data_IF_133182969296
#
_entry.id   IF_133182969296
#
_cell.length_a   1.000
_cell.length_b   1.000
_cell.length_c   1.000
_cell.angle_alpha   90.00
_cell.angle_beta   90.00
_cell.angle_gamma   90.00
#
_symmetry.space_group_name_H-M   'P 1'
#
loop_
_entity.id
_entity.type
_entity.pdbx_description
1 polymer ?
#
# COMPACT_ATOMS: atom_id res chain seq x y z
N UNK A 1 13.50 -7.10 10.46
CA UNK A 1 12.08 -6.93 9.97
C UNK A 1 11.82 -5.42 9.19
N UNK A 2 11.03 -5.22 7.90
CA UNK A 2 10.82 -3.99 7.24
C UNK A 2 10.02 -3.02 8.51
N UNK A 3 9.45 -3.22 9.57
CA UNK A 3 8.89 -2.12 10.01
C UNK A 3 7.39 -2.17 9.92
N UNK A 4 6.87 -2.56 8.35
CA UNK A 4 5.89 -2.10 8.22
C UNK A 4 4.56 -2.93 8.94
N UNK A 5 3.57 -2.45 9.32
CA UNK A 5 2.52 -3.10 10.00
C UNK A 5 1.81 -4.12 8.42
N UNK A 6 1.53 -5.31 9.03
CA UNK A 6 1.01 -6.39 8.30
C UNK A 6 -0.64 -6.14 7.53
N UNK A 7 -1.30 -5.39 8.05
CA UNK A 7 -2.67 -4.87 7.97
C UNK A 7 -2.68 -3.11 8.02
N UNK A 8 -2.97 -2.51 7.07
CA UNK A 8 -3.59 -1.24 7.11
C UNK A 8 -5.00 -0.66 6.28
N UNK A 9 -5.62 0.25 6.40
CA UNK A 9 -6.86 1.18 6.01
C UNK A 9 -6.23 1.93 4.76
N UNK A 10 -6.18 1.39 3.59
CA UNK A 10 -6.20 2.11 2.23
C UNK A 10 -7.81 3.25 2.48
N UNK A 11 -6.95 4.17 1.65
CA UNK A 11 -7.82 6.10 1.64
C UNK A 11 -8.25 6.02 -0.30
N UNK A 12 -7.75 5.00 -0.77
CA UNK A 12 -8.26 5.00 -2.49
C UNK A 12 -9.36 5.32 -2.68
N UNK A 13 -9.97 6.44 -3.55
CA UNK A 13 -11.43 6.57 -3.69
C UNK A 13 -12.30 6.89 -2.51
N UNK A 14 -11.50 7.16 -1.45
CA UNK A 14 -12.87 7.99 -0.53
C UNK A 14 -12.61 9.27 -0.36
N UNK A 15 -13.57 10.01 -0.61
CA UNK A 15 -13.78 11.83 -0.88
C UNK A 15 -14.74 12.22 0.68
N UNK A 16 -14.16 13.68 1.14
CA UNK A 16 -15.02 14.40 1.83
C UNK A 16 -15.49 13.47 3.11
N UNK A 17 -16.34 13.33 3.73
CA UNK A 17 -16.83 13.17 4.96
C UNK A 17 -16.71 11.67 5.11
N UNK A 18 -16.97 10.69 3.95
CA UNK A 18 -16.95 9.16 3.51
C UNK A 18 -15.44 8.74 4.66
N UNK A 19 -14.22 9.90 3.82
CA UNK A 19 -13.15 9.39 4.62
C UNK A 19 -12.46 9.67 5.72
N UNK A 20 -13.53 10.53 6.24
CA UNK A 20 -13.11 10.68 7.44
C UNK A 20 -13.95 9.45 8.54
N UNK A 21 -15.17 9.47 8.26
CA UNK A 21 -15.80 8.67 8.62
C UNK A 21 -15.36 7.34 8.87
N UNK A 22 -14.42 6.59 7.36
CA UNK A 22 -13.66 5.79 7.34
C UNK A 22 -12.43 5.32 8.29
N UNK A 23 -12.08 6.40 8.20
CA UNK A 23 -10.17 6.55 8.81
C UNK A 23 -10.68 6.44 10.71
N UNK A 24 -11.98 7.24 11.19
CA UNK A 24 -12.05 7.00 12.57
C UNK A 24 -12.50 6.04 12.75
N UNK A 25 -13.88 5.31 12.09
CA UNK A 25 -13.76 4.07 12.16
C UNK A 25 -12.66 2.83 12.23
N UNK A 26 -12.36 2.68 11.25
CA UNK A 26 -10.76 2.01 11.36
C UNK A 26 -9.87 1.91 12.79
N UNK A 27 -9.42 3.44 12.76
CA UNK A 27 -9.08 3.22 14.62
C UNK A 27 -9.93 2.94 15.62
N UNK A 28 -10.85 3.29 15.65
CA UNK A 28 -12.08 2.87 16.92
C UNK A 28 -11.80 1.44 16.51
N UNK A 29 -11.81 0.97 15.67
CA UNK A 29 -12.02 -0.91 15.28
C UNK A 29 -10.17 -1.42 15.65
N UNK A 30 -9.34 -0.58 15.60
CA UNK A 30 -7.90 -1.21 16.00
C UNK A 30 -7.05 -1.11 14.66
N UNK A 31 -7.32 -0.18 13.91
CA UNK A 31 -6.26 -0.02 12.47
C UNK A 31 -5.31 1.11 13.41
N UNK A 32 -4.20 0.82 12.94
CA UNK A 32 -2.64 1.53 13.30
C UNK A 32 -2.67 2.03 12.33
N UNK A 33 -2.38 1.49 11.00
CA UNK A 33 -2.24 1.94 9.74
C UNK A 33 -2.80 2.53 9.21
N UNK A 34 -2.82 3.44 8.15
CA UNK A 34 -3.41 4.15 7.12
C UNK A 34 -2.24 4.58 6.14
N UNK A 35 -3.33 4.81 5.20
CA UNK A 35 -2.28 4.68 3.78
C UNK A 35 -3.21 5.63 2.88
N UNK A 36 -2.48 6.69 2.29
CA UNK A 36 -2.78 7.66 1.36
C UNK A 36 -1.85 7.95 0.22
N UNK A 37 -2.37 8.77 -0.39
CA UNK A 37 -1.46 9.71 -1.43
C UNK A 37 -2.03 11.03 -1.32
N UNK A 38 -1.07 11.89 -2.50
CA UNK A 38 -0.93 13.49 -2.53
C UNK A 38 -2.29 13.36 -3.70
N UNK A 39 -2.50 12.28 -4.59
CA UNK A 39 -3.32 12.56 -5.73
C UNK A 39 -4.70 12.05 -5.44
N UNK A 40 -4.86 11.45 -4.53
CA UNK A 40 -6.12 10.64 -3.75
C UNK A 40 -6.89 12.26 -3.32
N UNK A 41 -6.49 13.51 -3.10
CA UNK A 41 -6.99 14.52 -3.14
C UNK A 41 -7.64 14.79 -1.41
N UNK A 42 -7.67 13.40 -0.61
CA UNK A 42 -7.92 13.19 1.08
C UNK A 42 -6.98 13.38 2.05
N UNK A 43 -5.81 13.67 1.75
CA UNK A 43 -4.89 13.84 2.98
C UNK A 43 -5.28 14.93 4.05
N UNK A 44 -6.16 15.65 3.64
CA UNK A 44 -6.72 17.03 5.13
C UNK A 44 -8.04 15.86 5.24
N UNK A 45 -8.63 15.39 4.49
CA UNK A 45 -9.33 14.56 5.65
C UNK A 45 -8.88 13.36 6.28
N UNK A 46 -7.81 12.69 5.83
CA UNK A 46 -7.48 12.00 6.78
C UNK A 46 -6.70 12.73 7.69
N UNK A 47 -6.19 13.46 7.80
CA UNK A 47 -5.21 14.16 8.94
C UNK A 47 -6.75 14.68 9.48
N UNK A 48 -7.50 15.38 9.38
CA UNK A 48 -8.96 15.48 10.15
C UNK A 48 -9.26 14.13 11.06
N UNK A 49 -9.63 12.89 10.42
CA UNK A 49 -9.94 11.58 11.53
C UNK A 49 -8.71 11.62 12.38
N UNK A 50 -7.25 11.54 12.32
CA UNK A 50 -6.08 11.15 12.79
C UNK A 50 -6.20 12.21 14.13
N UNK A 51 -6.25 13.42 13.76
CA UNK A 51 -6.34 14.66 14.89
C UNK A 51 -7.26 14.20 16.17
N UNK A 52 -8.18 13.97 15.28
CA UNK A 52 -9.88 14.21 16.42
C UNK A 52 -9.95 12.32 16.50
N UNK A 53 -8.51 11.16 16.50
CA UNK A 53 -9.02 9.94 16.93
C UNK A 53 -8.38 9.65 18.46
N UNK A 54 -7.78 10.73 18.89
CA UNK A 54 -7.38 10.34 20.41
C UNK A 54 -6.33 9.48 20.63
N UNK A 55 -5.80 8.94 19.32
CA UNK A 55 -4.80 8.07 19.18
C UNK A 55 -3.33 8.72 19.20
N UNK A 56 -2.64 8.07 19.43
CA UNK A 56 -1.26 9.19 20.43
C UNK A 56 0.22 8.94 18.33
N UNK A 57 0.16 9.73 18.20
CA UNK A 57 0.90 9.97 16.76
C UNK A 57 2.20 8.58 16.34
N UNK A 58 2.58 8.29 17.64
CA UNK A 58 3.32 7.69 17.83
C UNK A 58 3.64 5.94 17.60
N UNK A 59 2.20 5.77 18.00
CA UNK A 59 1.13 4.41 17.91
C UNK A 59 0.82 4.50 16.32
N UNK A 60 0.56 5.26 15.66
CA UNK A 60 0.07 5.46 14.71
C UNK A 60 1.36 4.99 12.99
N UNK A 61 1.01 4.31 12.17
CA UNK A 61 2.15 4.58 10.77
C UNK A 61 0.98 4.98 10.09
N UNK A 62 1.60 5.98 8.93
CA UNK A 62 0.99 6.98 8.30
C UNK A 62 1.85 6.66 7.03
N UNK A 63 1.08 6.61 5.78
CA UNK A 63 1.87 6.42 4.63
C UNK A 63 0.95 7.59 3.61
N UNK A 64 2.29 8.06 2.85
CA UNK A 64 1.55 8.61 1.68
C UNK A 64 2.43 8.83 0.53
N UNK A 65 1.96 9.39 -0.45
CA UNK A 65 2.77 8.74 -1.75
C UNK A 65 3.14 10.52 -2.60
N UNK A 66 4.01 10.60 -3.13
CA UNK A 66 4.86 11.61 -3.76
C UNK A 66 3.72 11.53 -5.16
N UNK A 67 3.34 12.28 -6.08
CA UNK A 67 2.92 12.30 -7.07
C UNK A 67 3.57 12.59 -8.39
N UNK A 68 3.23 12.54 -9.43
CA UNK A 68 4.30 12.84 -10.85
C UNK A 68 4.75 13.86 -10.93
N UNK A 69 3.91 14.93 -10.73
CA UNK A 69 4.34 16.49 -10.93
C UNK A 69 5.39 16.74 -10.01
N UNK A 70 5.82 16.30 -8.84
CA UNK A 70 6.32 16.43 -7.88
C UNK A 70 7.91 15.86 -8.13
N UNK A 71 8.23 15.20 -9.24
CA UNK A 71 8.93 14.66 -8.90
C UNK A 71 10.41 15.44 -8.92
N UNK A 72 10.58 16.70 -9.39
CA UNK A 72 11.58 17.40 -9.50
C UNK A 72 12.39 17.37 -7.93
N UNK A 73 13.75 17.40 -7.67
CA UNK A 73 14.23 18.05 -6.36
C UNK A 73 13.88 19.38 -5.89
N UNK A 74 13.56 20.07 -6.59
CA UNK A 74 12.72 21.39 -6.13
C UNK A 74 11.58 21.26 -5.40
N UNK A 75 10.78 20.47 -5.71
CA UNK A 75 9.30 20.12 -6.04
C UNK A 75 9.39 19.20 -4.93
N UNK A 76 9.88 18.28 -4.78
CA UNK A 76 9.77 17.05 -4.24
C UNK A 76 9.03 17.32 -2.27
N UNK A 77 10.35 17.85 -1.90
CA UNK A 77 10.68 18.24 -0.65
C UNK A 77 9.41 19.25 0.08
N UNK A 78 8.56 19.84 -0.89
CA UNK A 78 7.87 21.31 -0.41
C UNK A 78 6.58 20.55 -0.79
N UNK A 79 6.24 19.62 -1.66
CA UNK A 79 5.17 18.64 -1.86
C UNK A 79 4.92 18.02 -0.66
N UNK A 80 5.68 17.07 -0.33
CA UNK A 80 5.45 16.39 1.07
C UNK A 80 5.47 17.39 2.54
N UNK A 81 6.02 18.61 2.39
CA UNK A 81 5.70 19.44 4.17
C UNK A 81 4.29 19.60 3.62
N UNK A 82 3.56 20.26 1.95
CA UNK A 82 2.13 19.99 2.13
C UNK A 82 1.46 19.06 2.75
N UNK A 83 1.99 18.30 2.32
CA UNK A 83 1.25 16.85 2.95
C UNK A 83 1.50 16.83 4.16
N UNK A 84 2.07 17.10 4.84
CA UNK A 84 2.44 16.66 6.22
C UNK A 84 1.41 18.37 7.02
N UNK A 85 1.41 18.96 6.38
CA UNK A 85 0.30 20.01 7.10
C UNK A 85 -0.90 19.80 6.77
N UNK A 86 -1.29 19.29 5.40
CA UNK A 86 -2.50 18.74 5.47
C UNK A 86 -2.85 17.24 6.24
N UNK A 87 -2.38 16.33 6.55
CA UNK A 87 -1.92 15.22 7.19
C UNK A 87 -1.99 15.68 9.04
N UNK A 88 -1.91 17.09 9.05
CA UNK A 88 -1.98 17.96 10.84
C UNK A 88 -0.69 16.97 11.40
N UNK A 89 1.12 16.49 10.84
CA UNK A 89 1.71 15.76 11.40
C UNK A 89 3.21 16.35 11.45
N UNK A 90 4.14 16.34 11.73
CA UNK A 90 5.47 16.91 11.82
C UNK A 90 6.23 16.20 10.76
N UNK A 91 5.63 14.26 10.85
CA UNK A 91 6.23 13.40 10.07
C UNK A 91 5.22 12.47 9.41
N UNK A 92 5.49 11.66 8.33
CA UNK A 92 4.73 10.56 8.04
C UNK A 92 5.73 9.31 8.42
N UNK A 93 5.48 7.78 8.57
CA UNK A 93 6.05 6.91 8.85
C UNK A 93 6.48 6.14 7.71
N UNK A 94 5.93 6.42 6.70
CA UNK A 94 6.98 5.87 5.22
C UNK A 94 5.72 6.82 4.19
N UNK A 95 6.94 7.06 2.97
CA UNK A 95 6.95 8.24 1.42
C UNK A 95 7.44 7.04 0.91
N UNK A 96 6.09 7.01 -0.32
CA UNK A 96 6.49 6.28 -1.66
C UNK A 96 6.61 7.71 -3.16
N UNK A 97 7.37 7.23 -3.99
CA UNK A 97 7.28 7.29 -4.96
C UNK A 97 6.47 6.09 -5.79
N UNK A 98 5.00 7.19 -6.05
CA UNK A 98 3.70 6.39 -6.33
C UNK A 98 3.73 5.80 -7.47
N UNK A 99 4.25 6.09 -8.77
CA UNK A 99 4.79 5.72 -9.97
C UNK A 99 5.97 5.73 -10.91
N UNK A 100 6.32 5.23 -11.24
CA UNK A 100 7.44 5.46 -12.14
C UNK A 100 7.71 6.26 -13.17
N UNK A 101 6.71 6.24 -13.50
CA UNK A 101 6.22 7.87 -14.86
C UNK A 101 7.59 8.07 -15.66
N UNK A 102 8.16 7.26 -16.65
CA UNK A 102 8.99 7.08 -17.19
C UNK A 102 9.10 7.61 -18.31
N UNK A 103 7.94 8.65 -18.69
CA UNK A 103 7.74 9.81 -19.26
C UNK A 103 7.93 10.98 -18.86
N UNK A 104 8.12 11.60 -17.76
CA UNK A 104 7.89 12.83 -16.90
C UNK A 104 8.78 13.59 -16.97
N UNK A 105 9.82 13.54 -17.53
CA UNK A 105 11.12 13.99 -17.83
C UNK A 105 11.88 14.29 -16.52
N UNK A 106 12.23 13.88 -15.24
CA UNK A 106 12.64 13.81 -14.21
C UNK A 106 13.26 12.34 -14.62
N UNK A 107 14.62 12.35 -14.64
CA UNK A 107 15.61 11.35 -14.00
C UNK A 107 14.84 10.79 -12.41
N UNK A 108 14.86 9.57 -12.64
CA UNK A 108 14.60 8.44 -11.67
C UNK A 108 15.12 8.58 -10.35
N UNK A 109 16.84 8.67 -10.60
CA UNK A 109 17.83 8.78 -9.64
C UNK A 109 17.48 10.17 -8.83
N UNK A 110 17.09 11.41 -9.72
CA UNK A 110 16.91 12.51 -8.63
C UNK A 110 15.76 12.47 -8.27
N UNK A 111 15.16 11.76 -8.70
CA UNK A 111 13.48 11.55 -7.83
C UNK A 111 13.73 11.07 -6.47
N UNK A 112 14.55 9.54 -6.53
CA UNK A 112 14.92 9.31 -5.48
C UNK A 112 15.96 9.83 -4.31
N UNK A 113 16.96 10.26 -4.69
CA UNK A 113 17.71 11.45 -3.91
C UNK A 113 17.04 12.32 -3.17
N UNK A 114 15.73 12.89 -3.99
CA UNK A 114 15.04 13.83 -3.31
C UNK A 114 14.30 13.33 -2.29
N UNK A 115 13.86 11.96 -2.48
CA UNK A 115 13.30 11.40 -1.42
C UNK A 115 14.20 10.76 -0.53
N UNK A 116 15.31 10.86 -0.56
CA UNK A 116 16.50 10.08 0.73
C UNK A 116 16.54 11.60 1.38
N UNK A 117 16.98 12.74 0.71
CA UNK A 117 17.01 14.09 1.52
C UNK A 117 15.50 14.53 2.00
N UNK A 118 14.30 14.11 2.06
CA UNK A 118 13.14 14.12 2.73
C UNK A 118 13.28 13.42 3.97
N UNK A 119 13.78 12.25 3.82
CA UNK A 119 14.15 10.90 4.67
C UNK A 119 15.05 11.66 5.97
N UNK A 120 16.27 12.07 5.12
CA UNK A 120 17.09 12.75 6.09
C UNK A 120 17.01 14.37 6.42
N UNK A 121 15.98 14.80 6.38
CA UNK A 121 15.48 16.19 7.11
C UNK A 121 14.02 15.82 8.18
N UNK A 122 14.16 14.50 8.21
CA UNK A 122 13.03 13.86 9.61
C UNK A 122 11.50 13.74 9.14
N UNK A 123 11.10 14.39 7.82
CA UNK A 123 10.23 14.22 7.24
C UNK A 123 9.02 12.97 6.99
N UNK A 124 9.98 12.07 6.62
CA UNK A 124 9.21 10.62 6.85
C UNK A 124 10.35 9.72 7.03
N UNK A 125 9.89 8.60 8.00
CA UNK A 125 10.54 7.55 8.81
C UNK A 125 11.41 6.53 7.81
N UNK A 126 11.19 6.45 6.68
CA UNK A 126 11.02 5.19 5.82
C UNK A 126 10.81 5.63 4.42
N UNK A 127 11.50 5.35 3.75
CA UNK A 127 11.10 5.21 1.92
C UNK A 127 10.79 4.37 1.47
N UNK A 128 10.25 4.21 0.31
CA UNK A 128 9.83 3.27 -0.75
C UNK A 128 9.04 3.63 -2.00
N UNK A 129 9.14 2.82 -2.82
CA UNK A 129 8.34 2.73 -4.24
C UNK A 129 7.22 2.38 -4.60
N UNK A 130 6.20 2.76 -5.51
CA UNK A 130 5.35 1.73 -5.33
C UNK A 130 4.92 1.51 -6.86
N UNK A 131 4.79 0.32 -7.83
CA UNK A 131 4.27 0.26 -9.00
C UNK A 131 6.11 -0.14 -9.87
N UNK A 132 7.18 -0.48 -9.38
CA UNK A 132 7.84 -0.58 -9.94
C UNK A 132 8.54 -1.78 -10.33
N UNK A 133 8.67 -2.35 -11.39
CA UNK A 133 8.84 -3.56 -12.09
C UNK A 133 10.39 -3.85 -11.56
N UNK A 134 11.04 -5.48 -11.71
CA UNK A 134 12.21 -5.46 -11.12
C UNK A 134 13.26 -4.55 -11.83
N UNK A 135 13.10 -3.94 -12.90
CA UNK A 135 14.31 -3.24 -13.18
C UNK A 135 14.29 -1.62 -12.50
N UNK A 136 13.03 -1.50 -12.87
CA UNK A 136 13.27 0.12 -11.87
C UNK A 136 13.65 -0.09 -10.52
N UNK A 137 13.25 -1.66 -9.72
CA UNK A 137 13.25 -1.63 -8.57
C UNK A 137 15.20 -1.93 -8.28
N UNK A 138 15.69 -2.48 -9.00
CA UNK A 138 17.76 -2.47 -9.20
C UNK A 138 17.89 -1.38 -9.58
N UNK A 139 17.63 -0.29 -10.29
CA UNK A 139 17.70 1.07 -10.38
C UNK A 139 17.58 2.14 -9.41
N UNK A 140 16.37 1.74 -8.46
CA UNK A 140 16.38 2.36 -7.36
C UNK A 140 17.68 1.58 -6.25
N UNK A 141 18.05 0.62 -5.78
CA UNK A 141 18.83 0.07 -5.23
C UNK A 141 20.11 0.50 -5.60
N UNK A 142 20.37 0.31 -6.83
CA UNK A 142 21.42 0.92 -7.22
C UNK A 142 21.69 2.35 -6.61
N UNK A 143 21.03 3.67 -6.63
CA UNK A 143 20.32 5.24 -6.17
C UNK A 143 20.79 5.00 -4.71
N UNK A 144 20.05 4.40 -4.20
CA UNK A 144 19.49 4.53 -2.82
C UNK A 144 20.52 3.38 -1.71
N UNK A 145 21.05 2.23 -2.23
CA UNK A 145 21.12 1.03 -1.39
C UNK A 145 19.86 -0.16 -1.28
N UNK A 146 20.34 -1.05 -0.97
CA UNK A 146 18.78 -2.15 -0.80
C UNK A 146 18.13 -1.85 0.75
N UNK A 147 19.09 -1.65 1.69
CA UNK A 147 18.68 -1.18 3.26
C UNK A 147 17.70 0.05 2.94
N UNK A 148 17.96 1.14 2.10
CA UNK A 148 16.89 2.04 2.06
C UNK A 148 15.62 1.80 1.88
N UNK A 149 15.27 1.05 0.85
CA UNK A 149 13.57 0.63 0.43
C UNK A 149 13.55 -0.03 1.09
N UNK A 150 12.22 0.43 2.13
CA UNK A 150 11.15 -0.45 2.84
C UNK A 150 9.96 -1.63 2.47
N UNK A 151 9.88 -0.43 1.16
CA UNK A 151 8.71 -1.22 0.67
C UNK A 151 8.58 -1.10 -1.24
N UNK A 152 7.84 -2.22 -1.71
CA UNK A 152 7.70 -1.85 -3.12
C UNK A 152 5.83 -2.23 -2.77
N UNK A 153 5.22 -1.20 -2.87
CA UNK A 153 3.41 -1.30 -3.00
C UNK A 153 3.38 -1.46 -4.19
N UNK A 154 2.91 -3.01 -4.67
CA UNK A 154 2.30 -3.44 -6.20
C UNK A 154 0.87 -3.86 -6.03
N UNK A 155 -0.09 -3.73 -7.09
CA UNK A 155 -0.95 -4.24 -7.04
C UNK A 155 -0.82 -6.13 -7.18
N UNK A 156 -1.56 -6.60 -6.27
CA UNK A 156 -1.03 -7.65 -5.88
C UNK A 156 -2.62 -8.20 -5.44
N UNK A 157 -2.92 -9.36 -6.53
CA UNK A 157 -4.52 -10.14 -5.51
C UNK A 157 -4.23 -12.01 -6.20
N UNK A 158 -4.97 -12.64 -5.87
CA UNK A 158 -5.33 -13.83 -6.31
C UNK A 158 -5.21 -14.14 -7.88
N UNK A 159 -5.84 -12.97 -8.38
CA UNK A 159 -5.77 -12.53 -10.47
C UNK A 159 -4.44 -12.45 -10.83
N UNK A 160 -3.43 -11.71 -9.89
CA UNK A 160 -2.51 -10.90 -10.36
C UNK A 160 -1.36 -11.24 -8.99
N UNK A 161 -1.00 -12.13 -9.31
CA UNK A 161 0.06 -12.92 -8.17
C UNK A 161 1.63 -12.35 -7.86
N UNK A 162 1.82 -11.49 -9.04
CA UNK A 162 2.96 -11.16 -9.72
C UNK A 162 4.49 -11.56 -9.44
N UNK A 163 4.38 -12.95 -8.98
CA UNK A 163 5.10 -13.37 -8.31
C UNK A 163 6.62 -13.52 -8.71
N UNK A 164 7.16 -13.25 -9.75
CA UNK A 164 8.50 -13.14 -10.42
C UNK A 164 9.08 -11.64 -9.75
N UNK A 165 7.90 -11.19 -9.49
CA UNK A 165 8.41 -9.27 -9.22
C UNK A 165 8.27 -9.58 -7.34
N UNK A 166 7.64 -10.69 -7.01
CA UNK A 166 7.51 -10.85 -5.54
C UNK A 166 8.46 -11.51 -4.75
N UNK A 167 9.03 -12.52 -5.61
CA UNK A 167 10.36 -13.03 -5.15
C UNK A 167 11.70 -12.41 -5.47
N UNK A 168 11.76 -11.42 -6.38
CA UNK A 168 12.80 -10.70 -6.37
C UNK A 168 12.92 -9.58 -4.93
N UNK A 169 11.79 -9.00 -4.79
CA UNK A 169 11.84 -8.13 -3.85
C UNK A 169 12.05 -8.89 -2.75
N UNK A 170 11.23 -10.03 -2.26
CA UNK A 170 11.89 -10.78 -1.00
C UNK A 170 12.94 -11.06 -1.03
N UNK A 171 14.04 -11.79 -2.39
CA UNK A 171 15.55 -12.13 -1.94
C UNK A 171 16.05 -10.58 -1.91
N UNK A 172 16.00 -9.72 -2.22
CA UNK A 172 16.43 -8.51 -1.90
C UNK A 172 16.30 -7.60 -0.43
N UNK A 173 15.09 -8.11 0.45
CA UNK A 173 14.84 -7.74 1.70
C UNK A 173 13.93 -6.96 1.65
N UNK A 174 13.51 -6.25 0.12
CA UNK A 174 12.48 -5.69 0.11
C UNK A 174 10.65 -5.85 0.88
N UNK A 175 9.84 -5.04 1.59
CA UNK A 175 8.91 -5.67 1.94
C UNK A 175 8.27 -5.39 0.95
N UNK A 176 6.84 -5.95 0.22
CA UNK A 176 5.62 -6.19 -0.44
C UNK A 176 4.21 -5.70 -0.16
N UNK A 177 3.87 -4.79 -0.09
CA UNK A 177 2.65 -3.70 0.19
C UNK A 177 2.02 -4.55 -0.88
N UNK A 178 0.65 -5.23 -0.88
CA UNK A 178 -0.73 -5.18 -1.29
C UNK A 178 -1.65 -4.00 -1.39
N UNK A 179 -1.72 -3.77 -3.21
CA UNK A 179 -2.90 -2.84 -3.16
C UNK A 179 -4.06 -3.51 -3.87
N UNK A 180 -5.12 -3.03 -4.28
CA UNK A 180 -5.80 -3.92 -4.94
C UNK A 180 -6.34 -5.63 -4.57
N UNK A 181 -6.08 -5.63 -3.17
CA UNK A 181 -6.00 -7.38 -2.60
C UNK A 181 -7.45 -7.95 -3.19
N UNK A 182 -8.31 -7.21 -3.43
CA UNK A 182 -9.46 -7.60 -3.51
C UNK A 182 -10.30 -7.28 -5.22
N UNK A 183 -9.47 -6.90 -5.93
CA UNK A 183 -9.21 -6.81 -7.03
C UNK A 183 -10.87 -6.32 -7.75
N UNK A 184 -10.91 -5.42 -7.04
CA UNK A 184 -12.46 -4.30 -7.02
C UNK A 184 -13.59 -4.88 -6.51
N UNK A 185 -13.46 -5.81 -5.83
CA UNK A 185 -13.98 -6.83 -5.24
C UNK A 185 -14.43 -7.95 -6.54
N UNK A 186 -14.07 -8.06 -7.03
CA UNK A 186 -14.31 -9.27 -8.61
C UNK A 186 -13.86 -10.82 -7.50
N UNK A 187 -13.16 -10.94 -6.90
CA UNK A 187 -12.35 -12.07 -6.04
C UNK A 187 -13.24 -12.47 -5.05
N UNK A 188 -14.81 -11.65 -4.50
CA UNK A 188 -15.65 -11.49 -3.96
C UNK A 188 -16.39 -12.28 -4.13
N UNK A 189 -16.75 -13.32 -5.60
CA UNK A 189 -17.57 -13.63 -6.06
C UNK A 189 -17.06 -15.01 -6.63
N UNK A 190 -15.42 -15.83 -6.40
CA UNK A 190 -15.11 -16.26 -6.61
C UNK A 190 -15.46 -17.40 -6.39
N UNK A 191 -15.87 -18.77 -6.97
CA UNK A 191 -16.47 -19.76 -6.24
C UNK A 191 -15.08 -20.40 -5.62
N UNK A 192 -13.97 -20.53 -6.10
CA UNK A 192 -12.89 -20.97 -5.24
C UNK A 192 -12.76 -20.39 -4.00
N UNK A 193 -12.83 -18.96 -4.03
CA UNK A 193 -12.29 -18.58 -2.82
C UNK A 193 -13.85 -18.52 -1.77
N UNK A 194 -14.81 -18.48 -2.69
CA UNK A 194 -16.61 -18.66 -1.90
C UNK A 194 -16.36 -20.54 -1.39
N UNK A 195 -15.85 -21.59 -1.56
CA UNK A 195 -15.53 -22.89 -1.12
C UNK A 195 -14.28 -22.55 -0.02
N UNK A 196 -13.16 -22.25 -0.07
CA UNK A 196 -12.70 -21.79 0.71
C UNK A 196 -13.02 -21.08 1.95
N UNK A 197 -13.85 -19.67 2.00
CA UNK A 197 -14.54 -18.76 2.96
C UNK A 197 -15.73 -20.14 4.00
N UNK A 198 -16.27 -20.83 3.19
CA UNK A 198 -17.27 -21.77 3.41
C UNK A 198 -16.57 -23.11 4.69
N UNK A 199 -15.33 -23.61 4.39
CA UNK A 199 -14.90 -24.33 4.92
C UNK A 199 -14.42 -24.02 6.59
N UNK A 200 -13.70 -22.30 6.23
CA UNK A 200 -12.95 -21.47 7.33
C UNK A 200 -14.42 -20.95 7.87
N UNK A 201 -15.22 -20.93 7.93
CA UNK A 201 -16.48 -19.96 8.27
C UNK A 201 -16.20 -18.61 8.42
N UNK A 202 -15.25 -18.30 6.89
CA UNK A 202 -14.92 -17.19 7.09
C UNK A 202 -15.57 -16.05 5.95
N UNK A 203 -15.27 -14.85 5.90
CA UNK A 203 -15.99 -14.28 4.11
C UNK A 203 -14.55 -14.35 3.25
N UNK A 204 -15.18 -14.51 1.93
CA UNK A 204 -13.96 -14.08 0.66
C UNK A 204 -13.59 -13.18 0.60
N UNK A 205 -13.82 -12.06 1.26
CA UNK A 205 -12.63 -11.29 1.66
C UNK A 205 -11.64 -11.25 2.15
N UNK A 206 -12.03 -11.64 3.58
CA UNK A 206 -11.04 -12.30 4.85
C UNK A 206 -10.37 -13.49 4.17
N UNK A 207 -10.48 -14.25 3.31
CA UNK A 207 -9.94 -15.53 2.43
C UNK A 207 -8.81 -14.80 1.68
N UNK A 208 -8.69 -13.67 0.91
CA UNK A 208 -8.01 -13.59 0.34
C UNK A 208 -7.07 -12.28 0.80
N UNK A 209 -7.83 -11.58 1.92
CA UNK A 209 -6.45 -10.93 2.69
C UNK A 209 -5.37 -11.73 3.73
N UNK A 210 -6.29 -12.72 3.88
CA UNK A 210 -5.49 -14.19 4.69
C UNK A 210 -4.41 -14.91 3.77
N UNK A 211 -4.89 -15.24 2.64
CA UNK A 211 -3.70 -15.61 1.29
C UNK A 211 -2.48 -14.26 1.57
N UNK A 212 -3.29 -13.03 1.19
CA UNK A 212 -1.59 -11.89 1.00
C UNK A 212 -0.51 -12.25 2.22
N UNK A 213 -1.26 -12.06 3.58
CA UNK A 213 -0.52 -11.82 4.95
C UNK A 213 0.45 -13.39 5.28
N UNK A 214 -0.33 -14.28 4.40
CA UNK A 214 0.22 -15.51 4.64
C UNK A 214 1.73 -15.58 3.68
N UNK A 215 1.99 -15.32 2.55
CA UNK A 215 2.85 -15.05 1.66
C UNK A 215 3.86 -14.25 2.75
N UNK A 216 3.55 -13.75 3.85
CA UNK A 216 4.33 -12.25 4.37
C UNK A 216 3.95 -11.11 3.53
N UNK A 217 3.24 -10.39 2.78
CA UNK A 217 3.16 -9.09 2.40
C UNK A 217 2.17 -8.28 3.11
N UNK A 218 1.90 -7.14 3.48
CA UNK A 218 0.94 -6.44 3.69
C UNK A 218 0.17 -5.71 2.60
N UNK A 219 -1.40 -5.52 3.76
CA UNK A 219 -2.51 -5.42 2.77
C UNK A 219 -2.55 -4.24 3.50
N UNK A 220 -3.60 -3.31 2.66
CA UNK A 220 -4.21 -1.88 2.98
C UNK A 220 -5.56 -2.31 2.09
N UNK A 221 -6.89 -2.97 2.39
CA UNK A 221 -7.98 -2.62 2.04
C UNK A 221 -8.79 -1.70 2.46
N UNK A 222 -9.61 -1.27 1.74
CA UNK A 222 -10.30 -0.01 1.92
C UNK A 222 -12.15 -0.42 2.22
N UNK A 223 -12.90 0.71 3.08
CA UNK A 223 -14.55 0.26 3.17
C UNK A 223 -15.04 1.14 3.77
N UNK A 224 -16.13 1.54 2.87
CA UNK A 224 -16.68 2.68 4.07
C UNK A 224 -17.84 2.31 4.69
N UNK A 225 -18.00 0.69 5.00
CA UNK A 225 -18.67 0.39 5.98
C UNK A 225 -17.64 -0.35 7.30
N UNK A 226 -18.67 0.17 8.20
CA UNK A 226 -17.59 -0.08 9.59
C UNK A 226 -17.47 -1.89 10.04
N UNK A 227 -18.44 -2.46 9.40
CA UNK A 227 -18.96 -4.03 9.36
C UNK A 227 -17.95 -4.71 8.64
N UNK A 228 -17.70 -3.99 7.19
CA UNK A 228 -16.60 -4.86 6.39
C UNK A 228 -15.12 -4.58 6.87
N UNK A 229 -14.73 -3.04 7.43
CA UNK A 229 -13.53 -2.55 8.38
C UNK A 229 -13.56 -3.72 9.36
N UNK A 230 -14.38 -4.57 10.52
CA UNK A 230 -14.27 -5.22 11.30
C UNK A 230 -13.97 -6.66 11.12
N UNK A 231 -14.75 -6.89 10.01
CA UNK A 231 -14.25 -8.33 9.05
C UNK A 231 -13.04 -8.35 8.39
N UNK A 232 -12.85 -7.33 8.29
CA UNK A 232 -11.43 -7.47 7.36
C UNK A 232 -9.82 -7.62 8.12
N UNK A 233 -10.12 -7.13 9.70
CA UNK A 233 -9.16 -6.85 10.48
C UNK A 233 -9.36 -8.78 10.90
N UNK A 234 -10.41 -9.55 11.17
CA UNK A 234 -10.21 -11.14 11.13
C UNK A 234 -9.25 -11.86 9.79
N UNK A 235 -9.09 -11.58 9.63
CA UNK A 235 -8.06 -11.75 7.93
C UNK A 235 -6.79 -12.49 8.87
N UNK A 236 -6.32 -11.13 9.99
CA UNK A 236 -5.01 -11.56 10.35
C UNK A 236 -4.65 -12.76 11.53
N UNK A 237 -6.02 -13.26 12.20
CA UNK A 237 -5.62 -14.44 12.57
C UNK A 237 -6.31 -15.82 11.64
N UNK A 238 -7.37 -15.59 10.59
CA UNK A 238 -7.26 -16.74 9.93
C UNK A 238 -6.30 -17.66 8.97
N UNK A 239 -6.57 -18.80 9.31
CA UNK A 239 -4.91 -19.94 8.65
C UNK A 239 -5.92 -20.56 7.99
N UNK A 240 -4.96 -20.03 6.92
CA UNK A 240 -5.47 -20.83 5.54
C UNK A 240 -4.42 -22.00 5.45
N UNK A 241 -4.62 -23.43 5.12
CA UNK A 241 -4.19 -24.60 4.64
C UNK A 241 -3.29 -24.35 3.30
N UNK A 242 -2.26 -25.03 3.42
CA UNK A 242 -1.41 -25.52 2.25
C UNK A 242 -2.11 -25.68 0.64
N UNK A 243 -3.65 -26.52 0.97
CA UNK A 243 -4.02 -26.55 -0.28
C UNK A 243 -5.24 -25.25 -0.03
N UNK A 244 -5.27 -24.17 0.36
CA UNK A 244 -6.01 -23.63 0.33
C UNK A 244 -5.28 -22.83 -0.36
N UNK A 245 -3.84 -22.05 -0.02
CA UNK A 245 -3.08 -21.81 -0.69
C UNK A 245 -2.75 -21.98 -2.30
N UNK A 246 -2.62 -23.46 -2.84
CA UNK A 246 -2.34 -24.14 -3.92
C UNK A 246 -3.51 -23.75 -4.63
N UNK A 247 -5.21 -23.86 -4.07
CA UNK A 247 -5.90 -23.43 -5.15
C UNK A 247 -6.06 -22.34 -5.00
N UNK A 248 -5.97 -20.99 -4.20
CA UNK A 248 -5.99 -19.74 -4.66
C UNK A 248 -4.46 -19.39 -5.67
N UNK A 249 -3.18 -20.08 -5.72
CA UNK A 249 -2.37 -19.78 -6.78
C UNK A 249 -2.84 -20.29 -7.38
N UNK A 250 -3.57 -21.31 -7.98
CA UNK A 250 -4.16 -21.85 -9.36
C UNK A 250 -5.01 -20.56 -10.68
N UNK A 251 -5.73 -19.78 -9.28
CA UNK A 251 -6.21 -18.28 -9.82
C UNK A 251 -5.76 -17.55 -10.63
N UNK A 252 -4.30 -17.23 -10.82
CA UNK A 252 -3.27 -16.45 -11.53
C UNK A 252 -3.94 -16.55 -12.94
N UNK A 253 -4.50 -15.30 -13.27
CA UNK A 253 -4.36 -14.65 -15.00
C UNK A 253 -3.88 -13.79 -15.54
N UNK A 254 -2.95 -13.16 -14.80
CA UNK A 254 -2.98 -12.16 -15.32
C UNK A 254 -3.90 -11.14 -15.26
N UNK A 255 -4.65 -10.65 -14.08
CA UNK A 255 -5.87 -9.71 -14.20
C UNK A 255 -5.10 -8.67 -13.55
N UNK A 256 -4.66 -7.67 -14.09
CA UNK A 256 -4.19 -6.67 -13.58
C UNK A 256 -5.74 -5.45 -13.96
N UNK A 257 -5.93 -4.73 -12.85
CA UNK A 257 -6.83 -3.96 -13.02
C UNK A 257 -6.11 -2.38 -12.93
N UNK A 258 -5.22 -2.01 -12.59
CA UNK A 258 -4.48 -0.64 -12.48
C UNK A 258 -2.91 -1.08 -13.43
N UNK A 259 -3.30 -0.12 -14.81
CA UNK A 259 -1.94 -0.27 -15.38
C UNK A 259 -2.40 1.57 -16.36
N UNK A 260 -2.30 2.57 -15.81
CA UNK A 260 -2.55 4.12 -16.51
C UNK A 260 -1.73 3.90 -17.22
N UNK A 261 -1.48 4.65 -18.55
CA UNK A 261 -1.08 5.31 -19.47
C UNK A 261 -0.28 6.27 -19.32
N UNK A 262 1.15 5.94 -19.65
CA UNK A 262 2.70 6.83 -19.35
C UNK A 262 2.62 6.86 -17.86
N UNK A 263 2.19 6.36 -17.15
CA UNK A 263 2.86 6.33 -15.51
C UNK A 263 3.19 4.99 -14.95
N UNK A 264 2.41 3.75 -15.64
CA UNK A 264 2.89 2.25 -15.48
C UNK A 264 4.37 2.24 -16.60
N UNK A 265 5.10 1.23 -15.64
CA UNK A 265 6.43 0.59 -16.43
C UNK A 265 6.00 -0.66 -17.25
N UNK A 266 6.46 -1.13 -18.16
CA UNK A 266 6.52 -2.74 -18.63
C UNK A 266 6.96 -3.39 -18.03
N UNK A 267 5.27 -3.82 -17.60
CA UNK A 267 5.69 -4.98 -16.59
C UNK A 267 6.33 -6.31 -16.93
N UNK A 268 7.04 -7.17 -15.54
CA UNK A 268 7.61 -8.12 -15.54
C UNK A 268 6.67 -9.26 -15.98
#
# INVERSE_FOLDING_TARGET
>A
MSGIPPFGLGTFRLQGQVVVDSVRHGLELGYRAIDTAQIYGNEAQVGEALAASGVRRDELFVTTKIWVDHYARDRLVPSLEESLAKLRTDYVDLTLIHWPAPGNGVPLEECLGALADAKASGLTRRIGVSNFNIELTKRAIAALGKDAIATNQIELSPYLQNRKLAAFLQGEGIHVTSYMTLAYGKVLGDPVIGAIAQRHRATPAQVALAWALRLGYSVIPSSTKRENLASNLLAQTLRLTDDDVAQIAALERNGREVSPDGLAPQWD
#
